data_IF_867947358723
#
_entry.id   IF_867947358723
#
_cell.length_a   1.000
_cell.length_b   1.000
_cell.length_c   1.000
_cell.angle_alpha   90.00
_cell.angle_beta   90.00
_cell.angle_gamma   90.00
#
_symmetry.space_group_name_H-M   'P 1'
#
loop_
_entity.id
_entity.type
_entity.pdbx_description
1 polymer ?
#
# COMPACT_ATOMS: atom_id res chain seq x y z
N UNK A 1 19.18 -9.98 69.06
CA UNK A 1 17.75 -9.67 68.58
C UNK A 1 17.47 -8.35 68.11
N UNK A 2 17.38 -7.21 68.35
CA UNK A 2 17.35 -5.99 67.56
C UNK A 2 18.42 -5.57 66.56
N UNK A 3 18.90 -6.16 66.04
CA UNK A 3 19.84 -5.84 65.44
C UNK A 3 19.99 -6.82 63.74
N UNK A 4 19.42 -7.48 63.88
CA UNK A 4 18.86 -8.24 62.93
C UNK A 4 17.46 -8.34 62.51
N UNK A 5 16.90 -7.69 63.27
CA UNK A 5 15.03 -7.07 63.01
C UNK A 5 15.47 -5.74 61.78
N UNK A 6 16.48 -5.26 62.10
CA UNK A 6 16.83 -4.47 61.60
C UNK A 6 17.31 -4.39 59.98
N UNK A 7 18.32 -5.20 59.59
CA UNK A 7 18.61 -5.63 58.62
C UNK A 7 17.74 -6.23 57.99
N UNK A 8 17.02 -7.06 58.48
CA UNK A 8 15.04 -8.03 57.52
C UNK A 8 14.63 -7.04 57.35
N UNK A 9 14.35 -6.12 57.63
CA UNK A 9 13.60 -4.86 57.57
C UNK A 9 13.95 -3.97 56.09
N UNK A 10 15.27 -4.11 56.42
CA UNK A 10 16.12 -2.89 55.55
C UNK A 10 16.24 -3.67 54.16
N UNK A 11 15.83 -4.87 54.18
CA UNK A 11 16.21 -5.65 52.65
C UNK A 11 14.78 -6.46 52.41
N UNK A 12 13.88 -6.35 53.25
CA UNK A 12 12.76 -6.41 52.75
C UNK A 12 12.14 -4.82 51.72
N UNK A 13 12.97 -3.65 52.53
CA UNK A 13 12.46 -2.47 52.02
C UNK A 13 12.95 -2.45 50.76
N UNK A 14 14.20 -2.99 50.22
CA UNK A 14 14.69 -3.32 48.84
C UNK A 14 14.51 -3.71 47.99
N UNK A 15 13.82 -5.37 48.48
CA UNK A 15 12.97 -6.23 47.75
C UNK A 15 11.82 -5.74 47.08
N UNK A 16 10.75 -4.70 47.71
CA UNK A 16 10.04 -3.98 47.17
C UNK A 16 10.19 -3.03 46.65
N UNK A 17 11.24 -2.26 46.36
CA UNK A 17 11.51 -1.24 45.66
C UNK A 17 11.90 -1.77 44.28
N UNK A 18 12.23 -3.14 44.10
CA UNK A 18 12.53 -3.74 42.88
C UNK A 18 11.88 -4.38 42.54
N UNK A 19 10.82 -4.26 43.25
CA UNK A 19 8.90 -5.23 42.11
C UNK A 19 8.75 -4.38 41.74
N UNK A 20 8.79 -2.58 42.30
CA UNK A 20 8.16 -1.59 41.25
C UNK A 20 8.54 -1.12 40.07
N UNK A 21 9.62 -2.17 39.69
CA UNK A 21 9.59 -1.76 37.87
C UNK A 21 8.42 -1.62 37.07
N UNK A 22 8.78 -0.53 36.68
CA UNK A 22 7.88 0.63 35.98
C UNK A 22 7.56 -0.52 34.79
N UNK A 23 6.71 -1.36 34.08
CA UNK A 23 6.16 -1.68 33.15
C UNK A 23 5.67 -0.81 32.21
N UNK A 24 6.54 -0.15 31.49
CA UNK A 24 5.79 0.88 30.67
C UNK A 24 5.22 -0.11 29.36
N UNK A 25 3.67 0.78 29.77
CA UNK A 25 2.35 -0.13 29.08
C UNK A 25 2.82 0.52 27.35
N UNK A 26 3.15 -0.42 26.77
CA UNK A 26 3.36 0.00 25.06
C UNK A 26 1.99 -0.15 24.83
N UNK A 27 1.67 1.92 24.47
CA UNK A 27 0.55 1.92 23.76
C UNK A 27 0.45 1.91 22.06
N UNK A 28 -0.17 1.67 21.64
CA UNK A 28 -0.77 1.76 19.86
C UNK A 28 -2.04 2.90 19.90
N UNK A 29 -1.73 3.62 18.87
CA UNK A 29 -2.98 3.82 18.21
C UNK A 29 -3.43 2.85 16.65
N UNK A 30 -4.66 3.45 16.53
CA UNK A 30 -5.05 2.26 15.09
C UNK A 30 -6.16 3.70 14.53
N UNK A 31 -5.21 3.86 12.59
CA UNK A 31 -6.66 4.34 11.83
C UNK A 31 -7.07 3.25 11.21
N UNK A 32 -7.97 3.82 10.37
CA UNK A 32 -8.22 2.90 9.38
C UNK A 32 -9.39 3.71 8.14
N UNK A 33 -9.23 2.81 7.05
CA UNK A 33 -9.72 4.00 5.95
C UNK A 33 -10.16 3.02 4.61
N UNK A 34 -10.66 3.67 3.68
CA UNK A 34 -10.44 3.29 2.34
C UNK A 34 -9.45 4.02 1.60
N UNK A 35 -8.58 3.12 0.93
CA UNK A 35 -8.27 3.80 -0.55
C UNK A 35 -7.41 2.47 -1.31
N UNK A 36 -7.12 2.88 -2.77
CA UNK A 36 -6.60 2.54 -3.74
C UNK A 36 -7.60 1.24 -3.92
N UNK A 37 -9.10 1.78 -3.63
CA UNK A 37 -9.94 0.03 -4.12
C UNK A 37 -9.99 -0.91 -2.82
N UNK A 38 -9.88 -0.36 -2.04
CA UNK A 38 -9.72 -1.37 -0.72
C UNK A 38 -9.37 -0.79 0.61
N UNK A 39 -9.78 -1.27 1.77
CA UNK A 39 -9.90 -1.02 3.16
C UNK A 39 -8.40 -1.21 3.58
N UNK A 40 -7.93 -0.38 4.41
CA UNK A 40 -6.54 -0.64 5.38
C UNK A 40 -6.51 0.27 6.89
N UNK A 41 -6.06 -0.77 7.79
CA UNK A 41 -5.83 -0.86 8.66
C UNK A 41 -4.05 -0.18 9.37
N UNK A 42 -3.66 0.62 9.64
CA UNK A 42 -2.27 1.53 10.38
C UNK A 42 -2.45 1.22 11.87
N UNK A 43 -1.32 0.47 12.48
CA UNK A 43 -0.90 0.58 13.56
C UNK A 43 0.27 1.08 13.81
N UNK A 44 0.34 1.92 14.89
CA UNK A 44 1.50 2.79 15.28
C UNK A 44 1.40 2.96 16.63
N UNK A 45 2.47 2.93 17.25
CA UNK A 45 3.13 3.28 18.40
C UNK A 45 3.54 4.45 19.14
N UNK A 46 2.33 5.35 19.71
CA UNK A 46 2.34 6.40 20.27
C UNK A 46 1.36 6.46 21.67
N UNK A 47 1.63 7.81 22.71
CA UNK A 47 1.05 7.60 24.01
C UNK A 47 -0.11 8.38 23.55
N UNK A 48 -0.49 8.92 22.15
CA UNK A 48 -1.25 10.05 22.04
C UNK A 48 -1.77 9.81 20.66
N UNK A 49 -3.22 9.84 20.19
CA UNK A 49 -3.52 10.19 18.73
C UNK A 49 -2.55 11.39 18.28
N UNK A 50 -1.56 10.81 17.39
CA UNK A 50 -1.43 11.66 16.32
C UNK A 50 -1.85 12.83 15.66
N UNK A 51 -2.34 14.01 15.28
CA UNK A 51 -3.35 14.54 14.40
C UNK A 51 -2.52 14.60 13.07
N UNK A 52 -1.11 14.31 12.92
CA UNK A 52 -1.06 14.69 11.90
C UNK A 52 -0.59 13.26 10.77
N UNK A 53 -1.29 11.82 11.63
CA UNK A 53 -0.42 10.74 10.90
C UNK A 53 -1.83 11.01 9.55
N UNK A 54 -3.13 10.87 10.01
CA UNK A 54 -4.08 10.74 8.88
C UNK A 54 -3.96 11.50 7.71
N UNK A 55 -3.70 13.10 7.68
CA UNK A 55 -3.17 14.22 6.48
C UNK A 55 -1.69 13.24 5.75
N UNK A 56 -0.96 13.19 6.80
CA UNK A 56 0.20 12.56 6.17
C UNK A 56 0.10 11.05 4.91
N UNK A 57 -0.95 10.09 5.64
CA UNK A 57 -1.62 8.69 5.27
C UNK A 57 -2.09 9.54 3.67
N UNK A 58 -3.35 10.21 3.65
CA UNK A 58 -4.28 11.18 2.76
C UNK A 58 -3.51 11.68 1.65
N UNK A 59 -1.99 12.36 2.00
CA UNK A 59 -1.02 12.96 1.06
C UNK A 59 -0.62 12.06 0.25
N UNK A 60 -0.02 10.65 0.77
CA UNK A 60 0.20 9.58 0.01
C UNK A 60 -0.18 9.03 -0.67
N UNK A 61 -1.46 8.52 -0.61
CA UNK A 61 -2.99 8.16 -1.40
C UNK A 61 -2.78 8.95 -2.47
N UNK A 62 -3.02 10.63 -2.05
CA UNK A 62 -3.14 11.35 -3.40
C UNK A 62 -2.02 11.39 -4.49
N UNK A 63 -0.98 11.56 -3.97
CA UNK A 63 0.35 11.34 -4.33
C UNK A 63 0.28 10.20 -5.57
N UNK A 64 -0.33 9.04 -5.11
CA UNK A 64 -0.37 7.69 -5.65
C UNK A 64 -1.26 7.36 -6.91
N UNK A 65 -2.58 7.93 -6.48
CA UNK A 65 -3.69 7.93 -7.24
C UNK A 65 -3.52 9.20 -8.19
N UNK A 66 -2.79 9.63 -8.20
CA UNK A 66 -2.47 10.97 -9.21
C UNK A 66 -1.58 10.30 -10.12
N UNK A 67 -0.88 9.52 -10.08
CA UNK A 67 0.60 8.93 -10.87
C UNK A 67 -0.33 7.36 -11.31
N UNK A 68 -1.22 6.74 -10.79
CA UNK A 68 -1.01 5.42 -10.83
C UNK A 68 -2.51 5.04 -11.05
N UNK A 69 -3.88 5.79 -10.89
CA UNK A 69 -5.24 5.24 -10.84
C UNK A 69 -5.70 5.61 -12.18
N UNK A 70 -6.13 4.52 -12.95
CA UNK A 70 -6.35 4.01 -13.87
C UNK A 70 -8.10 4.81 -13.80
N UNK A 71 -8.64 4.41 -12.47
CA UNK A 71 -10.17 5.30 -12.13
C UNK A 71 -10.15 6.86 -12.59
N UNK A 72 -9.47 7.41 -12.33
CA UNK A 72 -9.29 8.84 -12.28
C UNK A 72 -8.83 9.86 -13.52
N UNK A 73 -9.11 9.84 -14.42
CA UNK A 73 -9.16 10.37 -16.05
C UNK A 73 -7.78 10.77 -15.97
N UNK A 74 -7.64 12.23 -15.41
CA UNK A 74 -5.75 12.54 -15.26
C UNK A 74 -4.89 12.33 -14.35
N UNK A 75 -4.83 10.68 -14.13
CA UNK A 75 -4.19 10.55 -13.94
C UNK A 75 -2.65 10.47 -14.53
N UNK A 76 -1.27 10.12 -14.62
CA UNK A 76 -0.42 9.82 -15.42
C UNK A 76 -0.45 8.63 -16.01
N UNK A 77 -0.93 7.90 -15.53
CA UNK A 77 -1.51 6.27 -15.88
C UNK A 77 -2.31 6.57 -17.00
N UNK A 78 -3.16 7.24 -16.77
CA UNK A 78 -4.64 7.59 -18.16
C UNK A 78 -4.71 8.18 -19.13
N UNK A 79 -3.69 9.37 -18.89
CA UNK A 79 -3.35 10.05 -19.48
C UNK A 79 -2.15 8.88 -20.74
N UNK A 80 -1.36 8.36 -20.40
CA UNK A 80 -0.20 7.55 -20.85
C UNK A 80 -1.47 6.27 -21.94
N UNK A 81 -2.27 6.17 -20.92
CA UNK A 81 -3.20 4.85 -21.38
C UNK A 81 -3.91 5.28 -22.69
N UNK A 82 -4.10 6.32 -22.72
CA UNK A 82 -4.54 7.21 -23.94
C UNK A 82 -3.94 7.34 -25.11
N UNK A 83 -2.56 7.30 -24.86
CA UNK A 83 -1.23 7.83 -26.16
C UNK A 83 -0.90 8.99 -25.73
N UNK A 84 -0.99 9.52 -24.60
CA UNK A 84 -0.46 11.04 -24.29
C UNK A 84 0.93 10.98 -23.92
N UNK A 85 1.84 11.10 -25.22
CA UNK A 85 3.89 11.26 -25.03
C UNK A 85 4.05 11.90 -24.64
N UNK A 86 3.32 13.06 -23.66
CA UNK A 86 3.93 14.73 -23.55
C UNK A 86 3.85 14.07 -21.54
N UNK A 87 3.47 12.83 -20.64
CA UNK A 87 3.04 12.68 -19.65
C UNK A 87 5.14 12.70 -19.12
N UNK A 88 5.62 13.52 -18.03
CA UNK A 88 6.55 12.90 -17.32
C UNK A 88 6.20 12.57 -16.03
N UNK A 89 6.16 11.15 -15.80
CA UNK A 89 6.38 10.39 -14.96
C UNK A 89 7.03 10.35 -13.78
N UNK A 90 6.41 10.67 -12.49
CA UNK A 90 6.93 11.05 -11.29
C UNK A 90 8.50 9.27 -10.86
N UNK A 91 8.66 9.59 -9.81
CA UNK A 91 9.46 8.47 -8.95
C UNK A 91 8.77 7.42 -8.49
N UNK A 92 7.79 7.62 -8.01
CA UNK A 92 6.65 6.61 -7.75
C UNK A 92 5.96 5.53 -8.69
N UNK A 93 5.66 6.16 -9.90
CA UNK A 93 5.89 5.48 -10.85
C UNK A 93 6.58 4.87 -11.60
N UNK A 94 7.73 5.28 -11.65
CA UNK A 94 9.29 4.65 -12.28
C UNK A 94 9.36 3.32 -11.35
N UNK A 95 9.06 3.45 -9.91
CA UNK A 95 9.26 2.12 -8.85
C UNK A 95 8.63 1.24 -9.01
N UNK A 96 6.84 1.91 -9.09
CA UNK A 96 6.03 0.22 -9.24
C UNK A 96 6.30 0.04 -10.87
N UNK A 97 6.74 0.57 -11.93
CA UNK A 97 6.94 -0.07 -13.18
C UNK A 97 8.00 -0.72 -13.01
N UNK A 98 8.77 -0.35 -12.48
CA UNK A 98 10.59 -1.90 -12.59
C UNK A 98 10.10 -2.80 -11.54
N UNK A 99 9.60 -2.24 -10.30
CA UNK A 99 8.80 -3.82 -9.43
C UNK A 99 8.43 -4.48 -10.52
N UNK A 100 7.34 -3.89 -11.55
CA UNK A 100 6.38 -4.83 -11.82
C UNK A 100 6.55 -5.86 -12.91
N UNK A 101 7.78 -4.78 -13.98
CA UNK A 101 8.13 -6.03 -14.61
C UNK A 101 9.32 -7.10 -14.51
N UNK A 102 9.57 -6.26 -12.71
CA UNK A 102 10.80 -7.72 -12.07
C UNK A 102 9.75 -8.82 -11.83
N UNK A 103 8.87 -8.06 -11.42
CA UNK A 103 8.01 -9.65 -11.40
C UNK A 103 7.57 -10.32 -12.58
N UNK A 104 6.99 -9.20 -13.76
CA UNK A 104 6.93 -10.17 -14.65
C UNK A 104 8.10 -11.22 -15.27
N UNK A 105 9.04 -10.78 -15.79
CA UNK A 105 10.11 -11.62 -15.71
C UNK A 105 10.22 -12.96 -15.06
N UNK A 106 10.56 -12.51 -13.93
CA UNK A 106 10.43 -13.52 -12.85
C UNK A 106 9.34 -14.63 -13.15
N UNK A 107 8.46 -14.99 -12.97
CA UNK A 107 7.06 -15.03 -13.59
C UNK A 107 7.11 -15.49 -15.24
N UNK A 108 7.81 -15.06 -15.86
CA UNK A 108 7.49 -15.85 -17.24
C UNK A 108 6.24 -15.25 -17.99
N UNK A 109 6.00 -13.86 -17.37
CA UNK A 109 4.35 -13.64 -17.86
C UNK A 109 3.34 -13.99 -17.24
N UNK A 110 3.86 -14.88 -15.93
CA UNK A 110 2.44 -15.16 -15.35
C UNK A 110 1.49 -14.37 -14.45
N UNK A 111 2.23 -13.33 -14.42
CA UNK A 111 2.00 -11.67 -13.61
C UNK A 111 1.90 -10.75 -14.57
N UNK A 112 1.19 -10.21 -15.34
CA UNK A 112 1.39 -8.94 -16.62
C UNK A 112 0.36 -7.76 -16.30
N UNK A 113 0.68 -6.55 -15.68
CA UNK A 113 -0.23 -5.64 -15.69
C UNK A 113 -0.35 -4.86 -16.83
N UNK A 114 0.13 -5.17 -18.04
CA UNK A 114 -0.35 -4.79 -19.31
C UNK A 114 -1.35 -5.24 -19.82
N UNK A 115 -2.14 -6.18 -19.53
CA UNK A 115 -3.59 -6.75 -19.35
C UNK A 115 -4.97 -5.52 -19.30
N UNK A 116 -4.76 -4.43 -18.96
CA UNK A 116 -5.69 -3.81 -18.96
C UNK A 116 -6.74 -3.70 -20.13
N UNK A 117 -6.30 -3.78 -21.26
CA UNK A 117 -7.67 -4.00 -21.99
C UNK A 117 -8.31 -4.96 -21.70
N UNK A 118 -7.62 -5.92 -21.56
CA UNK A 118 -8.50 -6.95 -21.11
C UNK A 118 -9.21 -7.13 -20.10
N UNK A 119 -8.62 -6.56 -19.08
CA UNK A 119 -9.43 -6.17 -18.19
C UNK A 119 -10.87 -5.41 -17.80
N UNK A 120 -10.78 -4.24 -18.47
CA UNK A 120 -11.45 -3.37 -19.32
C UNK A 120 -12.96 -3.91 -20.05
N UNK A 121 -12.37 -5.03 -21.18
CA UNK A 121 -13.09 -5.70 -22.03
C UNK A 121 -14.12 -6.52 -21.07
N UNK A 122 -13.51 -7.64 -19.87
CA UNK A 122 -14.46 -8.65 -19.13
C UNK A 122 -14.90 -7.91 -18.22
N UNK A 123 -15.39 -6.55 -18.13
CA UNK A 123 -15.97 -5.53 -17.18
C UNK A 123 -15.46 -5.15 -15.64
N UNK A 124 -13.97 -5.94 -15.96
CA UNK A 124 -13.39 -5.55 -14.48
C UNK A 124 -12.46 -3.70 -14.50
N UNK A 125 -12.43 -3.67 -15.22
CA UNK A 125 -11.61 -2.25 -15.27
C UNK A 125 -12.71 -0.87 -14.98
N UNK A 126 -11.99 0.39 -15.00
CA UNK A 126 -12.91 1.51 -14.95
C UNK A 126 -13.80 1.95 -16.17
N UNK A 127 -13.70 1.15 -17.26
CA UNK A 127 -13.98 1.28 -18.48
C UNK A 127 -15.85 0.24 -18.74
N UNK A 128 -16.54 0.43 -19.05
CA UNK A 128 -17.95 -0.39 -19.67
C UNK A 128 -17.13 -1.51 -20.26
N UNK A 129 -17.87 -2.75 -19.77
CA UNK A 129 -17.22 -4.27 -20.51
C UNK A 129 -18.17 -4.41 -21.72
N UNK A 130 -17.44 -5.26 -22.11
CA UNK A 130 -17.82 -5.24 -24.11
C UNK A 130 -19.55 -6.46 -23.32
N UNK A 131 -20.56 -6.18 -23.51
CA UNK A 131 -21.75 -6.93 -23.87
C UNK A 131 -21.27 -8.31 -24.05
N UNK A 132 -20.61 -8.59 -25.38
CA UNK A 132 -20.25 -9.94 -25.53
C UNK A 132 -18.79 -9.95 -25.82
N UNK A 133 -17.78 -10.83 -25.27
CA UNK A 133 -16.60 -10.85 -25.73
C UNK A 133 -16.58 -11.84 -26.51
N UNK A 134 -16.44 -11.57 -27.73
CA UNK A 134 -16.01 -12.76 -29.21
C UNK A 134 -14.67 -13.46 -28.55
N UNK A 135 -14.29 -14.70 -29.65
CA UNK A 135 -12.94 -15.24 -29.01
C UNK A 135 -11.71 -13.92 -30.05
N UNK A 136 -12.33 -13.75 -31.33
CA UNK A 136 -11.72 -12.76 -31.76
C UNK A 136 -11.38 -11.35 -31.35
N UNK A 137 -12.12 -10.77 -30.44
CA UNK A 137 -11.42 -9.50 -29.75
C UNK A 137 -11.18 -10.18 -28.24
N UNK A 138 -11.18 -11.18 -27.62
CA UNK A 138 -9.97 -11.69 -27.11
C UNK A 138 -8.43 -11.87 -27.48
N UNK A 139 -8.57 -12.48 -28.59
CA UNK A 139 -7.00 -12.93 -29.03
C UNK A 139 -6.44 -11.56 -30.09
N UNK A 140 -7.21 -10.26 -30.12
CA UNK A 140 -6.69 -8.96 -30.59
C UNK A 140 -5.99 -8.02 -29.29
N UNK A 141 -7.11 -8.28 -28.44
CA UNK A 141 -7.11 -7.53 -27.11
C UNK A 141 -5.48 -8.49 -26.50
N UNK A 142 -5.56 -9.62 -26.55
CA UNK A 142 -3.86 -10.72 -25.95
C UNK A 142 -3.07 -9.93 -27.35
N UNK A 143 -3.22 -9.75 -28.27
CA UNK A 143 -1.65 -9.49 -28.79
C UNK A 143 -1.85 -8.13 -28.37
N UNK A 144 -2.42 -6.93 -27.88
CA UNK A 144 -1.59 -5.66 -27.02
C UNK A 144 -1.10 -6.15 -25.66
N UNK A 145 -1.10 -7.09 -25.06
CA UNK A 145 -0.60 -7.36 -23.87
C UNK A 145 0.72 -7.62 -24.33
N UNK A 146 1.90 -7.41 -23.02
CA UNK A 146 3.57 -7.66 -23.02
C UNK A 146 4.08 -6.49 -22.14
N UNK A 147 5.10 -6.70 -21.95
CA UNK A 147 5.84 -5.55 -21.61
C UNK A 147 6.97 -5.20 -22.63
N UNK A 148 7.13 -6.25 -23.43
CA UNK A 148 7.80 -5.39 -25.09
C UNK A 148 7.09 -4.49 -26.17
N UNK A 149 5.86 -4.52 -25.38
CA UNK A 149 5.18 -3.64 -26.29
C UNK A 149 4.75 -1.75 -25.82
N UNK A 150 5.35 -1.91 -24.59
CA UNK A 150 5.48 -0.82 -23.56
C UNK A 150 6.69 0.18 -24.19
N UNK A 151 6.70 1.40 -24.65
CA UNK A 151 7.53 2.25 -25.34
C UNK A 151 7.09 3.44 -24.79
#
# INVERSE_FOLDING_TARGET
>A
MRSIMKVFKTYSLIIVIVLAGCTSKIEYQRVSGYALGTSYNITYFDTKINPEVLPAIDSVFYVLNKSMSTYIKNSDISKINRGDDQVVVDHHFKTVFNSAKAVFTATQGFFDPTVGSLVNAYGFGPEEGLATLTASDRDRLLALTGFDKVT
#
